data_IF_377549454937
#
_entry.id   IF_377549454937
#
_cell.length_a   1.000
_cell.length_b   1.000
_cell.length_c   1.000
_cell.angle_alpha   90.00
_cell.angle_beta   90.00
_cell.angle_gamma   90.00
#
_symmetry.space_group_name_H-M   'P 1'
#
loop_
_entity.id
_entity.type
_entity.pdbx_description
1 polymer ?
#
# COMPACT_ATOMS: atom_id res chain seq x y z
N UNK A 1 -17.13 -12.19 1.43
CA UNK A 1 -16.93 -11.21 2.38
C UNK A 1 -17.24 -10.25 1.55
N UNK A 2 -17.58 -8.57 2.18
CA UNK A 2 -17.78 -7.48 2.01
C UNK A 2 -16.17 -7.03 0.70
N UNK A 3 -16.35 -6.32 -0.49
CA UNK A 3 -15.28 -5.76 -1.48
C UNK A 3 -14.96 -5.03 -0.54
N UNK A 4 -13.48 -5.17 -0.88
CA UNK A 4 -12.42 -3.73 -0.44
C UNK A 4 -13.30 -2.42 -1.22
N UNK A 5 -13.13 -1.39 -0.87
CA UNK A 5 -12.81 -0.26 -0.97
C UNK A 5 -11.56 0.62 -1.01
N UNK A 6 -10.76 1.00 -1.98
CA UNK A 6 -9.85 1.94 -1.66
C UNK A 6 -10.29 3.53 -2.47
N UNK A 7 -10.49 3.71 -1.20
CA UNK A 7 -10.67 6.02 -1.35
C UNK A 7 -9.10 6.54 -1.67
N UNK A 8 -9.32 7.67 -3.06
CA UNK A 8 -8.05 8.63 -3.17
C UNK A 8 -7.79 9.45 -1.66
N UNK A 9 -6.59 9.46 -0.77
CA UNK A 9 -6.86 9.99 -0.19
C UNK A 9 -6.34 11.20 -0.17
N UNK A 10 -7.42 12.35 0.35
CA UNK A 10 -7.21 13.81 0.54
C UNK A 10 -6.37 14.31 0.54
N UNK A 11 -5.22 14.19 1.61
CA UNK A 11 -4.11 14.66 1.62
C UNK A 11 -2.87 14.30 0.34
N UNK A 12 -2.68 13.29 0.20
CA UNK A 12 -1.79 13.45 -0.96
C UNK A 12 -2.44 13.69 -2.04
N UNK A 13 -3.76 13.97 -2.87
CA UNK A 13 -3.87 14.94 -3.56
C UNK A 13 -3.67 16.51 -2.93
N UNK A 14 -3.88 16.85 -1.95
CA UNK A 14 -3.75 18.20 -1.75
C UNK A 14 -2.15 18.67 -1.54
N UNK A 15 -1.75 16.98 -1.66
CA UNK A 15 0.26 17.64 -1.85
C UNK A 15 1.19 17.64 -3.00
N UNK A 16 0.25 17.36 -4.05
CA UNK A 16 0.37 17.62 -5.60
C UNK A 16 0.77 19.16 -6.04
N UNK A 17 1.15 19.09 -6.73
CA UNK A 17 1.05 20.46 -7.07
C UNK A 17 0.16 20.95 -8.04
N UNK A 18 -0.28 22.19 -7.54
CA UNK A 18 -1.56 22.70 -7.44
C UNK A 18 -1.99 22.21 -9.91
N UNK A 19 -0.98 22.33 -10.48
CA UNK A 19 -1.32 22.44 -12.09
C UNK A 19 -1.62 20.91 -12.63
N UNK A 20 -1.08 19.87 -11.44
CA UNK A 20 -1.14 18.61 -12.07
C UNK A 20 -1.95 17.88 -12.04
N UNK A 21 -3.25 17.79 -12.99
CA UNK A 21 -4.13 16.71 -13.28
C UNK A 21 -3.87 15.65 -13.48
N UNK A 22 -2.65 15.18 -14.25
CA UNK A 22 -1.98 14.06 -14.72
C UNK A 22 -1.73 13.22 -13.80
N UNK A 23 -0.94 13.71 -12.84
CA UNK A 23 -0.41 12.38 -11.03
C UNK A 23 -1.45 12.22 -10.75
N UNK A 24 -2.45 13.15 -10.42
CA UNK A 24 -3.68 12.70 -9.71
C UNK A 24 -4.52 11.51 -10.92
N UNK A 25 -4.49 11.86 -11.88
CA UNK A 25 -4.99 10.46 -12.48
C UNK A 25 -4.62 9.34 -12.70
N UNK A 26 -3.17 9.46 -12.78
CA UNK A 26 -2.06 8.19 -12.56
C UNK A 26 -2.47 7.54 -11.47
N UNK A 27 -2.54 8.23 -9.92
CA UNK A 27 -2.46 7.39 -8.70
C UNK A 27 -4.06 7.00 -8.40
N UNK A 28 -5.13 7.71 -9.07
CA UNK A 28 -6.40 7.18 -9.22
C UNK A 28 -6.14 5.74 -10.11
N UNK A 29 -6.06 5.39 -10.81
CA UNK A 29 -5.39 4.33 -12.13
C UNK A 29 -5.22 3.69 -11.18
N UNK A 30 -3.77 3.15 -10.19
CA UNK A 30 -3.13 3.05 -9.60
C UNK A 30 -4.36 2.29 -8.07
N UNK A 31 -4.79 3.27 -7.99
CA UNK A 31 -5.95 2.86 -6.86
C UNK A 31 -6.64 1.83 -7.29
N UNK A 32 -7.16 1.69 -8.31
CA UNK A 32 -8.40 1.30 -9.28
C UNK A 32 -7.80 -0.41 -9.52
N UNK A 33 -6.61 -0.44 -9.77
CA UNK A 33 -5.72 -1.61 -10.02
C UNK A 33 -5.46 -2.04 -9.05
N UNK A 34 -4.85 -1.58 -8.04
CA UNK A 34 -4.76 -2.64 -6.99
C UNK A 34 -6.12 -3.06 -6.38
N UNK A 35 -7.25 -2.05 -6.02
CA UNK A 35 -8.42 -2.81 -5.72
C UNK A 35 -8.93 -3.41 -6.79
N UNK A 36 -9.32 -3.78 -8.15
CA UNK A 36 -10.05 -4.75 -8.57
C UNK A 36 -8.83 -6.06 -8.47
N UNK A 37 -7.58 -5.94 -8.44
CA UNK A 37 -6.87 -7.12 -8.21
C UNK A 37 -6.81 -7.71 -7.12
N UNK A 38 -6.89 -7.22 -5.82
CA UNK A 38 -7.47 -7.90 -4.83
C UNK A 38 -8.56 -8.31 -4.63
N UNK A 39 -9.17 -7.33 -4.86
CA UNK A 39 -10.99 -8.40 -4.74
C UNK A 39 -11.12 -9.41 -5.66
N UNK A 40 -10.37 -9.53 -7.34
CA UNK A 40 -10.26 -10.72 -8.47
C UNK A 40 -9.83 -12.17 -7.29
N UNK A 41 -8.69 -11.46 -6.78
CA UNK A 41 -7.72 -12.70 -6.41
C UNK A 41 -8.68 -13.42 -4.25
N UNK A 42 -9.58 -12.31 -3.93
CA UNK A 42 -9.92 -12.63 -2.41
C UNK A 42 -11.49 -13.29 -3.11
N UNK A 43 -11.88 -13.57 -4.51
CA UNK A 43 -13.44 -13.33 -4.25
C UNK A 43 -13.74 -15.12 -4.41
N UNK A 44 -14.53 -15.30 -3.14
CA UNK A 44 -15.00 -16.66 -2.98
C UNK A 44 -13.96 -17.29 -1.98
N UNK A 45 -12.51 -16.83 -1.29
CA UNK A 45 -12.04 -16.95 -0.03
C UNK A 45 -12.85 -16.95 1.24
N UNK A 46 -12.07 -17.57 2.28
CA UNK A 46 -12.25 -17.48 3.44
C UNK A 46 -11.45 -16.21 4.06
N UNK A 47 -11.82 -15.69 5.21
CA UNK A 47 -10.99 -14.56 5.85
C UNK A 47 -9.71 -14.58 5.87
N UNK A 48 -9.20 -15.87 6.28
CA UNK A 48 -8.06 -16.19 6.71
C UNK A 48 -6.94 -15.82 5.47
N UNK A 49 -7.60 -16.61 4.09
CA UNK A 49 -7.07 -16.95 2.97
C UNK A 49 -6.94 -15.19 2.18
N UNK A 50 -8.39 -14.70 2.35
CA UNK A 50 -8.05 -13.40 2.32
C UNK A 50 -6.90 -12.69 2.90
N UNK A 51 -6.59 -12.66 3.81
CA UNK A 51 -5.78 -12.03 4.52
C UNK A 51 -4.42 -12.29 4.42
N UNK A 52 -4.23 -13.28 3.97
CA UNK A 52 -2.67 -13.91 3.04
C UNK A 52 -2.53 -13.18 1.78
N UNK A 53 -3.92 -13.44 1.27
CA UNK A 53 -3.19 -12.39 -0.34
C UNK A 53 -3.08 -10.89 0.16
N UNK A 54 -3.90 -10.40 1.01
CA UNK A 54 -3.83 -8.58 1.40
C UNK A 54 -2.62 -8.71 1.91
N UNK A 55 -2.08 -9.16 2.96
CA UNK A 55 -0.90 -9.10 3.25
C UNK A 55 0.40 -9.16 2.47
N UNK A 56 -0.04 -10.17 1.26
CA UNK A 56 1.16 -9.65 -0.03
C UNK A 56 0.79 -8.80 -0.51
N UNK A 57 -0.46 -7.90 -0.62
CA UNK A 57 -0.64 -6.70 -1.20
C UNK A 57 0.16 -5.91 -0.42
N UNK A 58 0.00 -5.89 1.20
CA UNK A 58 0.61 -4.94 1.70
C UNK A 58 2.15 -5.08 1.57
N UNK A 59 2.85 -6.03 1.76
CA UNK A 59 4.49 -6.01 1.39
C UNK A 59 5.05 -5.46 0.23
N UNK A 60 3.94 -5.79 -0.65
CA UNK A 60 4.31 -5.01 -2.16
C UNK A 60 4.37 -3.23 -1.89
N UNK A 61 3.29 -2.98 -1.98
CA UNK A 61 2.62 -1.62 -0.93
C UNK A 61 4.25 -0.85 -0.29
N UNK A 62 4.45 -1.64 0.66
CA UNK A 62 5.74 -1.07 1.57
C UNK A 62 6.98 -1.16 0.63
N UNK A 63 7.33 -2.30 0.00
CA UNK A 63 8.48 -2.31 -0.86
C UNK A 63 8.11 -1.15 -2.33
N UNK A 64 7.16 -0.69 -2.56
CA UNK A 64 6.85 0.56 -3.49
C UNK A 64 7.36 2.38 -2.68
N UNK A 65 6.43 2.07 -1.25
CA UNK A 65 7.04 2.90 -0.50
C UNK A 65 8.19 3.55 -0.20
N UNK A 66 8.79 2.33 0.22
CA UNK A 66 10.14 2.20 0.40
C UNK A 66 11.43 2.87 -0.75
N UNK A 67 10.59 2.26 -1.46
CA UNK A 67 11.84 2.40 -3.03
C UNK A 67 11.29 3.96 -3.42
N UNK A 68 9.85 4.67 -3.35
CA UNK A 68 9.92 6.20 -3.25
C UNK A 68 10.63 7.02 -2.16
N UNK A 69 10.57 6.42 -1.10
CA UNK A 69 11.32 6.94 -0.24
C UNK A 69 12.85 7.44 0.01
N UNK A 70 13.19 6.51 -1.23
CA UNK A 70 14.42 6.64 -1.42
C UNK A 70 14.71 7.52 -2.19
N UNK A 71 14.16 7.55 -2.95
CA UNK A 71 14.14 8.66 -4.25
C UNK A 71 14.79 9.89 -3.90
N UNK A 72 13.83 10.38 -2.87
CA UNK A 72 14.10 11.75 -2.07
C UNK A 72 15.25 12.00 -1.85
N UNK A 73 16.48 11.87 -1.19
CA UNK A 73 17.55 12.07 -0.75
C UNK A 73 18.05 12.19 -2.27
N UNK A 74 17.94 11.19 -3.29
CA UNK A 74 18.98 11.53 -4.57
C UNK A 74 18.26 12.85 -5.53
N UNK A 75 17.05 13.06 -5.78
CA UNK A 75 15.93 13.99 -6.16
C UNK A 75 16.78 15.21 -5.82
N UNK A 76 16.71 15.46 -4.02
CA UNK A 76 17.23 16.33 -3.56
C UNK A 76 18.85 16.56 -4.07
N UNK A 77 19.34 16.18 -4.02
CA UNK A 77 21.11 16.22 -4.25
C UNK A 77 20.95 16.69 -6.21
N UNK A 78 20.45 16.28 -6.94
CA UNK A 78 20.05 16.20 -7.97
C UNK A 78 19.05 18.15 -8.52
N UNK A 79 18.80 18.70 -7.53
CA UNK A 79 18.08 19.99 -7.26
C UNK A 79 16.49 19.67 -7.83
N UNK A 80 16.30 18.82 -7.86
CA UNK A 80 14.52 18.33 -8.68
C UNK A 80 13.46 18.10 -7.17
N UNK A 81 12.31 18.21 -7.62
CA UNK A 81 11.38 18.95 -6.22
C UNK A 81 10.86 17.23 -6.18
N UNK A 82 10.95 16.50 -4.65
CA UNK A 82 10.74 15.42 -4.29
C UNK A 82 9.68 14.69 -4.23
N UNK A 83 8.92 16.15 -4.58
CA UNK A 83 7.08 16.35 -4.25
C UNK A 83 6.61 14.60 -4.92
N UNK A 84 6.57 14.46 -5.55
CA UNK A 84 5.76 13.05 -6.24
C UNK A 84 6.31 11.83 -5.96
N UNK A 85 7.81 11.81 -5.33
CA UNK A 85 8.31 10.48 -4.85
C UNK A 85 7.40 10.67 -3.51
N UNK A 86 7.52 12.01 -2.62
CA UNK A 86 6.62 11.73 -1.39
C UNK A 86 4.98 11.35 -1.45
N UNK A 87 4.48 12.21 -2.42
CA UNK A 87 2.94 11.65 -2.68
C UNK A 87 2.82 10.52 -3.44
N UNK A 88 3.92 9.68 -3.35
CA UNK A 88 3.34 8.41 -4.33
C UNK A 88 3.83 7.28 -3.05
N UNK A 89 4.87 7.62 -2.36
CA UNK A 89 4.89 6.99 -0.61
C UNK A 89 3.78 7.02 0.21
N UNK A 90 3.66 8.29 0.08
CA UNK A 90 2.41 8.66 1.08
C UNK A 90 1.41 7.98 1.05
N UNK A 91 0.50 8.08 -0.52
CA UNK A 91 -0.40 7.03 -1.24
C UNK A 91 -0.21 5.83 -0.93
N UNK A 92 1.10 5.04 -0.98
CA UNK A 92 0.74 3.60 -0.84
C UNK A 92 0.52 3.46 1.42
N UNK A 93 1.44 3.98 1.56
CA UNK A 93 1.17 3.97 3.00
C UNK A 93 -0.44 4.44 3.62
N UNK A 94 -1.10 5.88 2.77
CA UNK A 94 -2.52 5.56 3.27
C UNK A 94 -3.21 4.80 2.53
N UNK A 95 -3.07 3.89 1.62
CA UNK A 95 -3.91 2.38 1.25
C UNK A 95 -3.66 1.19 2.08
N UNK A 96 -2.46 1.09 2.32
CA UNK A 96 -2.21 0.20 3.41
C UNK A 96 -2.78 0.49 5.12
N UNK A 97 -3.03 1.70 5.13
CA UNK A 97 -4.01 1.85 6.43
C UNK A 97 -5.54 1.32 6.22
N UNK A 98 -5.87 2.21 4.71
CA UNK A 98 -7.05 1.73 4.47
C UNK A 98 -7.55 0.36 4.74
N UNK A 99 -6.50 -0.54 4.54
CA UNK A 99 -6.60 -2.39 4.47
C UNK A 99 -7.08 -2.52 5.53
N UNK A 100 -6.25 -2.14 6.72
CA UNK A 100 -6.84 -2.41 8.28
C UNK A 100 -7.61 -1.95 8.69
N UNK A 101 -8.44 -0.53 7.96
CA UNK A 101 -10.11 -0.44 8.69
C UNK A 101 -10.85 -1.13 8.09
N UNK A 102 -11.13 -2.19 7.28
CA UNK A 102 -12.40 -3.02 6.61
C UNK A 102 -12.25 -3.91 8.11
N UNK A 103 -13.57 -4.02 8.64
CA UNK A 103 -13.77 -4.76 10.12
C UNK A 103 -13.67 -5.90 10.03
N UNK A 104 -14.21 -6.78 8.79
CA UNK A 104 -13.85 -7.99 8.53
C UNK A 104 -12.10 -8.52 8.18
N UNK A 105 -11.46 -7.77 8.03
CA UNK A 105 -9.76 -7.68 7.22
C UNK A 105 -8.82 -7.49 8.27
N UNK A 106 -8.83 -6.91 9.20
CA UNK A 106 -8.20 -5.85 10.06
C UNK A 106 -7.36 -6.86 10.68
N UNK A 107 -8.43 -7.42 11.70
CA UNK A 107 -7.83 -8.64 12.64
C UNK A 107 -7.04 -10.04 12.48
N UNK A 108 -7.61 -10.07 11.01
CA UNK A 108 -7.65 -11.59 10.03
C UNK A 108 -5.64 -11.22 9.74
N UNK A 109 -5.55 -9.68 9.01
CA UNK A 109 -4.74 -9.46 8.36
C UNK A 109 -3.37 -8.93 9.63
N UNK A 110 -3.49 -8.22 10.73
CA UNK A 110 -2.89 -7.79 11.63
C UNK A 110 -2.33 -9.38 12.25
N UNK A 111 -3.12 -10.20 12.66
CA UNK A 111 -2.78 -11.94 13.35
C UNK A 111 -1.66 -12.62 11.75
N UNK A 112 -1.91 -12.43 10.29
CA UNK A 112 -1.09 -13.28 9.74
C UNK A 112 0.16 -12.55 9.66
N UNK A 113 0.06 -11.02 9.39
CA UNK A 113 1.37 -10.39 9.85
C UNK A 113 2.25 -10.53 10.99
N UNK A 114 1.99 -10.69 11.79
CA UNK A 114 2.30 -11.16 12.96
C UNK A 114 3.15 -12.45 13.30
N UNK A 115 2.61 -13.61 12.46
CA UNK A 115 2.79 -14.53 12.19
C UNK A 115 3.95 -14.73 11.30
N UNK A 116 4.05 -13.94 9.81
CA UNK A 116 5.25 -13.46 8.77
C UNK A 116 5.88 -12.98 10.04
N UNK A 117 6.06 -12.08 10.47
CA UNK A 117 7.12 -11.41 10.82
C UNK A 117 7.65 -12.78 12.37
N UNK A 118 6.84 -13.34 13.26
CA UNK A 118 7.68 -14.28 13.92
C UNK A 118 8.27 -15.09 13.16
N UNK A 119 7.80 -15.72 12.04
CA UNK A 119 8.40 -16.97 11.11
C UNK A 119 9.81 -16.58 10.64
N UNK A 120 9.35 -14.88 10.26
CA UNK A 120 11.19 -14.63 9.49
C UNK A 120 11.91 -14.56 10.64
N UNK A 121 11.53 -14.24 12.07
CA UNK A 121 12.42 -13.84 13.08
C UNK A 121 12.98 -15.23 13.76
N UNK A 122 12.49 -16.40 13.33
CA UNK A 122 12.87 -17.71 13.36
C UNK A 122 13.99 -18.51 12.62
N UNK A 123 13.15 -17.49 11.19
CA UNK A 123 14.21 -18.05 9.86
C UNK A 123 15.71 -17.23 10.37
N UNK A 124 15.84 -16.44 10.86
CA UNK A 124 17.16 -15.10 10.99
C UNK A 124 17.92 -15.88 12.21
N UNK A 125 17.35 -16.22 12.79
CA UNK A 125 18.01 -17.09 14.70
C UNK A 125 18.47 -18.55 14.23
N UNK A 126 18.22 -18.73 12.65
CA UNK A 126 19.08 -20.02 12.61
C UNK A 126 19.77 -19.94 11.63
N UNK A 127 20.39 -18.68 10.99
CA UNK A 127 21.31 -18.59 10.33
C UNK A 127 22.87 -18.21 10.79
#
# INVERSE_FOLDING_TARGET
>A
MPEIELGVPRGVVESLPEEDETAEQDMRRAIAGIQSRINEEIEGAEPAEAAEVVADAVERMETQASTYHEFVPELRAWGQSPIYAIAWRNLYVELIGQLYEHEWLGDELGRERNFRLVEDGIRLSDL
#
